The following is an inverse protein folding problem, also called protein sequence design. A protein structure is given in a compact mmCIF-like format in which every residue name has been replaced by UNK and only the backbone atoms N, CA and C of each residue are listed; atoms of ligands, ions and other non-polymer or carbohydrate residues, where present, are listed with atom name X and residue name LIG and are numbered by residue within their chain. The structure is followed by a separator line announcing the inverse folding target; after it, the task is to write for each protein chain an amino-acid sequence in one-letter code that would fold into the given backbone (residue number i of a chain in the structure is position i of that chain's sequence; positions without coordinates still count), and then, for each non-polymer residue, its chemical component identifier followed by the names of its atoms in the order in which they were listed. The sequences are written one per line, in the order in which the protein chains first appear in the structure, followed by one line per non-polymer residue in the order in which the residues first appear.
data_IF_586160790164
#
_entry.id   IF_586160790164
#
_cell.length_a   1.000
_cell.length_b   1.000
_cell.length_c   1.000
_cell.angle_alpha   90.00
_cell.angle_beta   90.00
_cell.angle_gamma   90.00
#
_symmetry.space_group_name_H-M   'P 1'
#
loop_
_entity.id
_entity.type
_entity.pdbx_description
1 polymer ?
#
# COMPACT_ATOMS: atom_id res chain seq x y z
N UNK A 1 24.39 17.51 26.79
CA UNK A 1 23.86 16.95 27.75
C UNK A 1 22.64 16.60 27.35
N UNK A 2 22.78 15.14 26.53
CA UNK A 2 21.70 14.81 26.03
C UNK A 2 20.83 13.64 27.41
N UNK A 3 19.61 13.79 27.86
CA UNK A 3 19.10 12.77 28.45
C UNK A 3 17.74 12.78 28.49
N UNK A 4 17.02 11.63 27.78
CA UNK A 4 15.68 11.20 27.52
C UNK A 4 15.61 11.51 25.95
N UNK A 5 15.78 9.97 25.33
CA UNK A 5 15.28 9.85 23.93
C UNK A 5 14.44 8.74 23.67
N UNK A 6 14.30 7.85 25.09
CA UNK A 6 14.06 6.33 24.88
C UNK A 6 13.27 6.17 26.16
N UNK A 7 12.26 6.94 26.52
CA UNK A 7 11.03 6.34 27.33
C UNK A 7 10.10 5.35 26.46
N UNK A 8 10.58 3.99 26.53
CA UNK A 8 9.89 2.86 25.92
C UNK A 8 8.67 3.31 26.06
N UNK A 9 7.92 3.94 25.62
CA UNK A 9 6.23 4.03 25.32
C UNK A 9 5.80 2.43 25.03
N UNK A 10 4.59 1.79 25.91
CA UNK A 10 4.82 0.71 25.64
C UNK A 10 3.83 0.49 24.22
N UNK A 11 3.83 0.27 23.38
CA UNK A 11 2.85 0.29 22.24
C UNK A 11 2.21 -0.87 23.10
N UNK A 12 0.43 -0.11 22.87
CA UNK A 12 -0.28 -1.40 23.51
C UNK A 12 -0.75 -1.63 22.12
N UNK A 13 -0.25 -2.65 21.42
CA UNK A 13 -0.64 -3.45 19.81
C UNK A 13 -1.78 -3.89 19.76
N UNK A 14 -2.13 -3.43 18.54
CA UNK A 14 -3.80 -3.87 18.39
C UNK A 14 -3.85 -5.17 18.52
N UNK A 15 -4.49 -5.89 18.85
CA UNK A 15 -5.46 -7.47 19.06
C UNK A 15 -5.65 -8.19 17.63
N UNK A 16 -5.03 -9.47 16.98
CA UNK A 16 -5.54 -9.98 15.91
C UNK A 16 -6.65 -9.37 15.34
N UNK A 17 -7.51 -9.37 16.08
CA UNK A 17 -9.16 -8.74 15.52
C UNK A 17 -9.01 -7.23 15.12
N UNK A 18 -8.34 -6.69 16.25
CA UNK A 18 -8.41 -5.13 16.40
C UNK A 18 -7.48 -4.63 14.84
N UNK A 19 -6.55 -5.34 14.66
CA UNK A 19 -5.83 -5.11 13.38
C UNK A 19 -6.87 -5.44 12.58
N UNK A 20 -6.98 -6.95 12.15
CA UNK A 20 -8.31 -7.62 11.07
C UNK A 20 -9.41 -6.55 11.03
N UNK A 21 -10.10 -5.76 11.55
CA UNK A 21 -10.57 -4.70 11.30
C UNK A 21 -9.94 -4.25 10.97
N UNK A 22 -9.36 -3.41 11.40
CA UNK A 22 -8.85 -1.54 11.08
C UNK A 22 -8.30 -1.54 9.51
N UNK A 23 -7.87 -2.92 8.97
CA UNK A 23 -7.35 -3.10 7.64
C UNK A 23 -8.27 -4.16 6.80
N UNK A 24 -9.80 -4.31 7.00
CA UNK A 24 -10.78 -4.71 6.61
C UNK A 24 -9.84 -5.84 5.99
N UNK A 25 -9.70 -6.80 6.51
CA UNK A 25 -8.80 -7.92 6.16
C UNK A 25 -9.92 -9.44 6.58
N UNK A 26 -10.90 -9.50 7.19
CA UNK A 26 -11.60 -10.34 6.38
C UNK A 26 -12.82 -9.80 5.27
N UNK A 27 -12.63 -8.69 4.94
CA UNK A 27 -13.06 -8.13 3.85
C UNK A 27 -12.74 -8.67 2.77
N UNK A 28 -11.02 -8.53 2.93
CA UNK A 28 -10.31 -9.06 2.14
C UNK A 28 -10.03 -10.59 1.72
N UNK A 29 -10.23 -11.38 2.48
CA UNK A 29 -10.64 -13.08 2.62
C UNK A 29 -12.04 -13.35 1.54
N UNK A 30 -12.80 -12.57 2.07
CA UNK A 30 -14.03 -12.55 1.23
C UNK A 30 -13.72 -11.97 -0.21
N UNK A 31 -13.39 -11.17 -0.55
CA UNK A 31 -12.94 -10.96 -1.89
C UNK A 31 -11.80 -12.03 -2.58
N UNK A 32 -10.71 -12.68 -1.67
CA UNK A 32 -9.37 -13.05 -2.16
C UNK A 32 -10.24 -14.57 -2.91
N UNK A 33 -11.55 -15.26 -1.77
CA UNK A 33 -12.27 -16.38 -1.61
C UNK A 33 -13.10 -16.00 -3.45
N UNK A 34 -13.74 -14.86 -4.12
CA UNK A 34 -14.30 -14.92 -4.95
C UNK A 34 -13.31 -14.46 -5.82
N UNK A 35 -11.94 -14.47 -6.12
CA UNK A 35 -11.36 -13.99 -7.15
C UNK A 35 -10.57 -15.76 -7.19
N UNK A 36 -10.52 -16.36 -6.24
CA UNK A 36 -10.26 -18.02 -6.24
C UNK A 36 -11.41 -18.47 -7.65
N UNK A 37 -12.52 -18.68 -7.11
CA UNK A 37 -13.80 -18.73 -8.14
C UNK A 37 -14.20 -18.35 -9.32
N UNK A 38 -13.34 -17.27 -9.66
CA UNK A 38 -13.82 -16.44 -10.98
C UNK A 38 -12.52 -17.00 -11.95
N UNK A 39 -11.19 -17.48 -11.21
CA UNK A 39 -10.34 -18.21 -11.53
C UNK A 39 -10.45 -19.53 -12.43
N UNK A 40 -10.93 -20.29 -11.51
CA UNK A 40 -11.85 -21.86 -11.83
C UNK A 40 -12.47 -21.19 -13.26
N UNK A 41 -13.52 -20.49 -12.99
CA UNK A 41 -14.35 -20.75 -13.95
C UNK A 41 -14.30 -19.88 -15.16
N UNK A 42 -12.75 -19.65 -15.31
CA UNK A 42 -12.19 -18.76 -16.72
C UNK A 42 -11.58 -19.88 -17.30
N UNK A 43 -10.76 -20.86 -16.04
CA UNK A 43 -9.97 -22.02 -16.88
C UNK A 43 -11.00 -23.13 -17.11
N UNK A 44 -12.30 -23.41 -17.04
CA UNK A 44 -13.20 -23.95 -17.34
C UNK A 44 -13.72 -23.65 -19.09
N UNK A 45 -13.20 -22.49 -19.21
CA UNK A 45 -13.69 -21.77 -20.82
C UNK A 45 -12.00 -22.31 -21.62
N UNK A 46 -11.05 -21.97 -20.85
CA UNK A 46 -9.62 -21.81 -21.34
C UNK A 46 -8.75 -22.56 -21.23
N UNK A 47 -7.82 -23.17 -22.07
CA UNK A 47 -6.95 -23.56 -21.26
C UNK A 47 -5.45 -22.59 -21.85
N UNK A 48 -4.85 -22.01 -20.69
CA UNK A 48 -4.19 -21.01 -21.01
C UNK A 48 -2.84 -21.46 -20.24
N UNK A 49 -1.20 -22.37 -20.17
CA UNK A 49 -0.75 -22.40 -19.22
C UNK A 49 -0.12 -21.15 -18.20
N UNK A 50 -0.22 -19.99 -18.23
CA UNK A 50 0.54 -18.91 -17.65
C UNK A 50 -0.87 -18.62 -16.87
N UNK A 51 -2.33 -18.42 -17.37
CA UNK A 51 -3.20 -18.48 -16.54
C UNK A 51 -3.19 -19.44 -15.19
N UNK A 52 -3.10 -20.68 -15.79
CA UNK A 52 -2.90 -22.11 -14.86
C UNK A 52 -1.38 -21.82 -13.68
N UNK A 53 -0.94 -21.38 -14.11
CA UNK A 53 0.48 -21.04 -13.16
C UNK A 53 0.10 -19.97 -12.43
N UNK A 54 -0.59 -19.00 -12.33
CA UNK A 54 -1.18 -17.88 -12.24
C UNK A 54 -1.68 -18.12 -10.53
N UNK A 55 -3.03 -18.90 -11.33
CA UNK A 55 -3.89 -19.66 -10.28
C UNK A 55 -3.31 -20.66 -9.48
N UNK A 56 -2.39 -21.50 -9.32
CA UNK A 56 -1.78 -22.15 -8.47
C UNK A 56 -1.32 -21.17 -7.71
N UNK A 57 -0.07 -20.17 -8.07
CA UNK A 57 0.17 -19.42 -7.29
C UNK A 57 -0.22 -19.09 -6.39
N UNK A 58 -1.91 -17.92 -6.41
CA UNK A 58 -2.51 -17.28 -6.02
C UNK A 58 -3.04 -18.20 -4.81
N UNK A 59 -3.82 -19.38 -5.15
CA UNK A 59 -4.33 -20.03 -4.32
C UNK A 59 -3.60 -20.55 -3.33
N UNK A 60 -2.06 -20.98 -3.37
CA UNK A 60 -0.91 -21.59 -2.35
C UNK A 60 -0.83 -20.22 -1.59
N UNK A 61 -1.01 -18.76 -1.71
CA UNK A 61 -0.75 -17.79 -1.15
C UNK A 61 -2.13 -17.22 -0.43
N UNK A 62 -3.38 -17.45 -1.01
CA UNK A 62 -4.50 -17.25 -0.13
C UNK A 62 -4.58 -17.65 0.91
N UNK A 63 -4.27 -19.55 1.09
CA UNK A 63 -4.73 -20.59 2.12
C UNK A 63 -3.08 -19.99 3.23
N UNK A 64 -1.99 -19.93 2.17
CA UNK A 64 -0.80 -19.41 3.23
C UNK A 64 -1.02 -18.63 4.26
N UNK A 65 -1.15 -17.35 4.04
CA UNK A 65 -1.94 -15.98 4.40
C UNK A 65 -2.56 -16.01 5.13
N UNK A 66 -3.76 -16.95 4.87
CA UNK A 66 -5.43 -17.13 6.02
C UNK A 66 -4.73 -17.88 7.36
N UNK A 67 -3.81 -18.77 6.58
CA UNK A 67 -3.35 -19.75 7.77
C UNK A 67 -2.62 -18.61 9.38
N UNK A 68 -1.64 -17.25 8.64
CA UNK A 68 -1.06 -16.91 9.32
C UNK A 68 -0.92 -15.84 10.44
N UNK A 69 -0.33 -16.02 11.51
CA UNK A 69 -0.53 -15.12 12.46
C UNK A 69 -0.08 -13.34 12.18
N UNK A 70 0.88 -13.47 11.40
CA UNK A 70 1.22 -11.89 10.65
C UNK A 70 1.03 -12.16 9.28
N UNK A 71 0.26 -11.94 8.80
CA UNK A 71 -0.10 -12.50 7.21
C UNK A 71 0.97 -10.91 6.33
N UNK A 72 1.64 -11.16 5.78
CA UNK A 72 2.06 -10.48 4.40
C UNK A 72 1.32 -10.61 3.23
N UNK A 73 0.99 -9.41 2.90
CA UNK A 73 -0.09 -9.37 1.55
C UNK A 73 0.53 -8.65 0.20
N UNK A 74 1.88 -8.69 0.88
CA UNK A 74 2.90 -8.00 -0.35
C UNK A 74 2.57 -8.48 -1.46
N UNK A 75 2.51 -9.91 -1.54
CA UNK A 75 2.37 -10.68 -2.71
C UNK A 75 0.83 -10.26 -3.58
N UNK A 76 -0.30 -10.21 -2.79
CA UNK A 76 -1.24 -9.98 -3.56
C UNK A 76 -1.67 -8.58 -3.51
N UNK A 77 -0.90 -7.69 -3.21
CA UNK A 77 -0.81 -6.72 -3.66
C UNK A 77 -0.04 -5.93 -5.20
N UNK A 78 1.18 -6.74 -5.58
CA UNK A 78 1.52 -6.43 -6.46
C UNK A 78 0.65 -7.18 -7.70
N UNK A 79 0.08 -8.57 -8.07
CA UNK A 79 -0.67 -9.50 -8.66
C UNK A 79 -2.07 -8.18 -8.75
N UNK A 80 -2.58 -7.53 -7.93
CA UNK A 80 -3.50 -6.69 -8.18
C UNK A 80 -3.22 -5.08 -8.48
N UNK A 81 -2.07 -5.18 -8.65
CA UNK A 81 -1.76 -3.69 -8.54
C UNK A 81 -2.39 -3.15 -10.10
N UNK A 82 -3.12 -1.98 -10.72
CA UNK A 82 -3.49 -1.68 -11.74
C UNK A 82 -2.64 -1.96 -12.74
N UNK A 83 -2.98 -2.33 -14.09
CA UNK A 83 -2.74 -2.93 -15.37
C UNK A 83 -1.18 -4.38 -14.99
N UNK A 84 -1.68 -5.23 -13.95
CA UNK A 84 -0.63 -6.35 -13.86
C UNK A 84 -1.17 -7.51 -13.76
N UNK A 85 -0.72 -8.77 -13.23
CA UNK A 85 -0.98 -9.96 -13.85
C UNK A 85 -3.00 -10.25 -13.50
N UNK A 86 -3.68 -10.26 -12.33
CA UNK A 86 -4.72 -9.53 -12.38
C UNK A 86 -6.01 -9.30 -13.16
N UNK A 87 -5.44 -7.89 -13.83
CA UNK A 87 -6.09 -7.44 -14.76
C UNK A 87 -5.61 -8.23 -16.17
N UNK A 88 -4.40 -8.27 -16.48
CA UNK A 88 -4.03 -9.09 -17.68
C UNK A 88 -5.30 -10.46 -18.36
N UNK A 89 -5.22 -11.30 -16.89
CA UNK A 89 -6.11 -12.56 -16.74
C UNK A 89 -7.47 -12.53 -16.64
N UNK A 90 -7.94 -11.72 -16.29
CA UNK A 90 -9.16 -11.85 -15.90
C UNK A 90 -9.96 -10.69 -16.64
N UNK A 91 -9.28 -9.19 -17.47
CA UNK A 91 -9.85 -8.60 -17.86
C UNK A 91 -11.07 -7.65 -16.74
N UNK A 92 -12.15 -7.65 -18.27
CA UNK A 92 -13.35 -6.88 -17.30
C UNK A 92 -13.87 -7.30 -16.55
N UNK A 93 -14.00 -8.97 -16.45
CA UNK A 93 -14.79 -9.71 -15.73
C UNK A 93 -14.53 -10.11 -14.16
N UNK A 94 -13.03 -9.62 -14.00
CA UNK A 94 -12.10 -9.56 -12.75
C UNK A 94 -12.01 -7.79 -12.31
N UNK A 95 -12.47 -7.20 -13.48
CA UNK A 95 -12.00 -5.84 -13.02
C UNK A 95 -12.88 -4.93 -11.29
N UNK A 96 -14.14 -5.26 -11.33
CA UNK A 96 -14.59 -4.67 -9.81
C UNK A 96 -14.10 -5.70 -8.99
N UNK A 97 -13.48 -6.43 -9.28
CA UNK A 97 -12.98 -7.58 -7.75
C UNK A 97 -11.80 -7.07 -7.67
N UNK A 98 -11.07 -7.14 -8.57
CA UNK A 98 -9.93 -6.22 -8.66
C UNK A 98 -9.36 -5.08 -7.66
N UNK A 99 -10.14 -4.44 -8.39
CA UNK A 99 -10.20 -2.73 -7.58
C UNK A 99 -10.11 -2.49 -6.52
N UNK A 100 -11.13 -3.40 -5.84
CA UNK A 100 -12.16 -4.25 -4.16
C UNK A 100 -10.79 -4.66 -3.96
N UNK A 101 -10.05 -5.55 -3.82
CA UNK A 101 -9.22 -6.52 -3.08
C UNK A 101 -7.68 -5.34 -3.32
N UNK A 102 -7.79 -4.76 -4.20
CA UNK A 102 -6.70 -3.59 -4.82
C UNK A 102 -6.63 -2.44 -3.48
N UNK A 103 -7.99 -2.00 -3.45
CA UNK A 103 -8.20 -0.69 -2.42
C UNK A 103 -7.57 -1.48 -0.84
N UNK A 104 -7.58 -2.40 -0.74
CA UNK A 104 -7.53 -3.06 0.84
C UNK A 104 -6.45 -3.35 0.80
N UNK A 105 -5.67 -4.37 0.11
CA UNK A 105 -4.07 -4.10 -0.11
C UNK A 105 -3.13 -3.19 -0.18
N UNK A 106 -3.71 -1.90 -0.71
CA UNK A 106 -2.61 -1.27 -0.88
C UNK A 106 -2.87 -0.08 -0.15
N UNK A 107 -3.87 -0.16 0.64
CA UNK A 107 -4.06 0.81 1.80
C UNK A 107 -3.67 -0.22 3.19
N UNK A 108 -3.48 -1.51 3.15
CA UNK A 108 -2.47 -2.35 4.38
C UNK A 108 -1.24 -2.44 3.52
N UNK A 109 -0.64 -2.20 2.48
CA UNK A 109 1.03 -1.95 2.00
C UNK A 109 1.44 -0.53 2.75
N UNK A 110 0.65 0.25 2.19
CA UNK A 110 1.09 1.87 2.30
C UNK A 110 1.14 2.18 3.60
N UNK A 111 0.79 1.11 4.82
CA UNK A 111 1.28 1.53 6.08
C UNK A 111 2.57 0.08 6.51
N UNK A 112 2.57 -0.21 5.62
CA UNK A 112 4.06 -0.77 6.06
C UNK A 112 5.51 -0.96 5.66
N UNK A 113 5.50 0.52 4.66
CA UNK A 113 6.41 0.85 4.04
C UNK A 113 6.20 2.18 3.20
N UNK A 114 7.21 3.00 3.06
CA UNK A 114 6.70 4.01 1.82
C UNK A 114 6.70 3.64 0.66
N UNK A 115 5.65 3.42 0.18
CA UNK A 115 5.17 3.47 -1.24
C UNK A 115 5.21 4.92 -2.01
N UNK A 116 6.09 5.06 -3.21
CA UNK A 116 5.54 6.20 -3.49
C UNK A 116 4.15 6.66 -4.09
N UNK A 117 4.38 8.01 -3.97
CA UNK A 117 2.97 8.60 -3.86
C UNK A 117 2.43 8.63 -2.90
N UNK A 118 2.54 7.85 -2.28
CA UNK A 118 1.75 7.55 -0.66
C UNK A 118 1.89 9.51 -0.19
N UNK A 119 0.57 9.60 -0.15
CA UNK A 119 0.40 11.06 0.60
C UNK A 119 0.24 10.91 2.39
N UNK A 120 1.53 10.86 3.18
CA UNK A 120 1.28 11.54 4.41
C UNK A 120 0.86 12.48 5.23
N UNK A 121 0.92 12.50 6.59
CA UNK A 121 0.89 13.59 7.01
C UNK A 121 1.71 13.58 8.90
N UNK A 122 2.27 14.23 9.23
CA UNK A 122 3.18 14.52 10.28
C UNK A 122 3.10 15.55 10.87
N UNK A 123 2.57 16.15 11.91
CA UNK A 123 2.62 17.54 13.15
C UNK A 123 1.45 18.79 12.19
N UNK A 124 0.85 17.85 11.51
CA UNK A 124 -0.34 19.13 11.00
C UNK A 124 0.09 19.31 9.52
N UNK A 125 1.44 18.75 8.93
CA UNK A 125 2.41 19.09 8.23
C UNK A 125 2.03 17.74 6.98
N UNK A 126 1.51 18.08 5.67
CA UNK A 126 1.31 17.36 4.74
C UNK A 126 1.93 16.71 3.37
N UNK A 127 2.33 15.71 3.04
CA UNK A 127 3.41 15.50 1.92
C UNK A 127 3.04 14.08 1.04
N UNK A 128 4.32 14.18 0.59
CA UNK A 128 3.61 13.03 -0.53
C UNK A 128 5.13 12.39 -0.87
N UNK A 129 5.46 11.11 -0.67
CA UNK A 129 6.37 9.97 -1.12
C UNK A 129 7.01 10.19 -2.02
N UNK A 130 7.78 10.71 -2.15
CA UNK A 130 8.64 11.06 -3.68
C UNK A 130 8.83 9.33 -4.29
N UNK A 131 9.82 9.20 -5.59
CA UNK A 131 9.78 8.40 -6.18
C UNK A 131 11.33 8.40 -5.85
N UNK A 132 11.76 7.49 -6.00
CA UNK A 132 13.42 6.38 -5.68
C UNK A 132 14.61 7.29 -6.94
N UNK A 133 15.49 8.07 -6.75
CA UNK A 133 16.32 8.50 -7.24
C UNK A 133 17.49 7.20 -7.91
N UNK A 134 17.71 7.53 -9.40
CA UNK A 134 18.57 6.91 -10.15
C UNK A 134 19.79 6.41 -9.12
N UNK A 135 20.12 7.05 -7.97
CA UNK A 135 21.37 6.90 -7.14
C UNK A 135 21.02 6.21 -5.61
N UNK A 136 19.65 5.64 -5.74
CA UNK A 136 18.92 5.06 -4.26
C UNK A 136 17.74 4.45 -4.33
N UNK A 137 17.75 3.20 -4.03
CA UNK A 137 16.79 2.15 -4.55
C UNK A 137 16.30 2.16 -3.49
N UNK A 138 16.61 2.94 -2.56
CA UNK A 138 15.49 3.46 -1.33
C UNK A 138 14.12 4.30 -1.93
N UNK A 139 12.63 3.90 -0.92
CA UNK A 139 11.60 4.89 -0.71
C UNK A 139 11.63 5.63 0.65
N UNK A 140 10.99 6.68 0.66
CA UNK A 140 11.30 7.57 2.08
C UNK A 140 11.50 8.94 2.09
N UNK A 141 11.91 9.30 1.08
CA UNK A 141 11.92 10.89 0.75
C UNK A 141 10.41 11.52 0.56
N UNK A 142 10.16 12.38 1.64
CA UNK A 142 8.74 13.30 1.71
C UNK A 142 9.27 14.21 1.27
N UNK A 143 8.03 14.76 -0.43
CA UNK A 143 7.84 16.51 -0.12
C UNK A 143 6.90 16.66 0.62
N UNK A 144 6.96 18.25 1.43
CA UNK A 144 6.29 18.50 2.00
C UNK A 144 5.54 19.53 1.67
N UNK A 145 3.84 19.17 1.56
CA UNK A 145 2.67 20.45 0.63
C UNK A 145 2.99 21.89 1.53
N UNK A 146 4.33 22.33 0.84
CA UNK A 146 4.41 24.01 1.28
C UNK A 146 5.09 24.55 -0.08
N UNK A 147 4.88 26.08 -0.06
CA UNK A 147 5.23 27.09 -0.97
C UNK A 147 6.98 26.62 -1.45
N UNK A 148 7.86 26.16 -0.46
CA UNK A 148 9.32 26.29 -0.67
C UNK A 148 9.79 25.29 -1.92
N UNK A 149 10.33 25.72 -3.00
CA UNK A 149 10.80 24.64 -3.83
C UNK A 149 10.90 23.32 -3.51
N UNK A 150 12.20 23.49 -2.33
CA UNK A 150 12.68 22.06 -1.92
C UNK A 150 12.75 21.61 -0.72
N UNK A 151 11.28 21.86 -0.11
CA UNK A 151 10.69 21.21 0.96
C UNK A 151 11.03 19.44 1.35
N UNK A 152 11.91 18.92 1.27
CA UNK A 152 11.84 17.66 0.91
C UNK A 152 12.73 16.99 2.66
N UNK A 153 12.11 16.19 3.25
CA UNK A 153 12.76 15.48 4.52
C UNK A 153 12.58 13.59 3.73
N UNK A 154 14.22 13.62 4.53
CA UNK A 154 14.65 11.72 4.11
C UNK A 154 14.48 10.94 5.49
N UNK A 155 13.26 10.66 4.92
CA UNK A 155 12.81 9.13 6.08
C UNK A 155 13.41 7.65 5.53
N UNK A 156 14.02 7.82 4.26
CA UNK A 156 14.67 6.25 3.73
C UNK A 156 14.43 5.24 4.80
N UNK A 157 14.70 3.90 4.73
CA UNK A 157 14.39 3.09 6.25
C UNK A 157 14.16 3.57 7.48
N UNK A 158 13.15 4.60 7.64
CA UNK A 158 12.79 5.01 9.20
C UNK A 158 11.38 5.31 8.93
N UNK A 159 11.14 4.13 8.30
CA UNK A 159 9.22 4.20 8.46
C UNK A 159 8.62 3.90 9.46
N UNK A 160 9.13 2.66 10.23
CA UNK A 160 8.84 2.64 11.68
C UNK A 160 9.15 4.36 12.62
N UNK A 161 10.58 4.87 12.47
CA UNK A 161 9.87 6.22 13.13
C UNK A 161 9.34 7.20 13.21
N UNK A 162 9.25 7.18 11.68
CA UNK A 162 8.11 7.87 10.90
C UNK A 162 6.57 7.81 11.65
N UNK A 163 6.10 6.67 12.03
CA UNK A 163 4.74 6.47 12.70
C UNK A 163 4.94 6.26 14.10
N UNK A 164 6.24 6.37 14.67
CA UNK A 164 6.17 6.44 16.54
C UNK A 164 6.17 8.00 16.54
N UNK A 165 6.60 8.80 15.35
CA UNK A 165 6.39 10.34 15.94
C UNK A 165 5.05 11.07 15.22
N UNK A 166 4.27 9.90 15.09
CA UNK A 166 3.23 10.39 15.26
C UNK A 166 2.61 10.58 13.62
N UNK A 167 3.62 10.13 12.31
CA UNK A 167 3.20 10.04 11.42
C UNK A 167 2.09 9.16 10.52
N UNK A 168 1.52 9.86 9.72
CA UNK A 168 0.10 9.02 9.38
C UNK A 168 0.48 8.97 8.33
N UNK A 169 -0.47 7.87 7.19
CA UNK A 169 -1.24 7.86 6.12
C UNK A 169 -2.59 8.24 5.94
N UNK A 170 -2.63 9.08 5.15
CA UNK A 170 -3.40 9.43 5.13
C UNK A 170 -5.02 9.61 3.56
N UNK A 171 -5.92 9.89 3.92
CA UNK A 171 -6.56 10.48 2.04
C UNK A 171 -5.86 9.91 1.03
N UNK A 172 -5.14 8.82 0.20
CA UNK A 172 -4.84 8.86 -1.04
C UNK A 172 -5.41 10.27 -2.19
N UNK A 173 -7.09 10.60 -1.56
CA UNK A 173 -7.33 11.64 -2.72
C UNK A 173 -7.37 12.90 -2.03
N UNK A 174 -6.37 13.31 -1.17
CA UNK A 174 -6.29 14.42 -0.10
C UNK A 174 -5.33 15.43 -1.45
N UNK A 175 -6.01 16.58 -1.86
CA UNK A 175 -5.72 17.53 -2.54
C UNK A 175 -4.71 18.70 -1.71
N UNK A 176 -3.14 18.52 -2.41
CA UNK A 176 -2.46 19.41 -2.11
C UNK A 176 -2.63 21.03 -2.35
N UNK A 177 -1.99 21.77 -1.57
CA UNK A 177 -2.29 23.61 -2.26
C UNK A 177 -0.97 23.43 -2.99
N UNK A 178 -0.10 22.99 -3.15
CA UNK A 178 1.25 23.87 -3.18
C UNK A 178 1.92 22.89 -4.37
N UNK A 179 1.67 21.44 -3.52
CA UNK A 179 2.41 20.67 -4.64
C UNK A 179 1.21 19.62 -5.53
N UNK A 180 1.76 19.02 -6.56
CA UNK A 180 1.17 17.64 -7.34
C UNK A 180 1.60 16.34 -6.60
N UNK A 181 0.42 15.61 -6.99
CA UNK A 181 0.82 14.18 -6.68
C UNK A 181 2.03 13.65 -6.66
N UNK A 182 3.00 14.25 -7.46
CA UNK A 182 4.29 13.41 -7.93
C UNK A 182 5.28 14.60 -7.05
N UNK A 183 4.84 14.70 -5.85
CA UNK A 183 5.80 16.43 -5.37
C UNK A 183 5.77 17.04 -6.61
N UNK A 184 5.94 17.74 -7.67
CA UNK A 184 6.10 18.79 -8.23
C UNK A 184 5.44 20.05 -8.20
N UNK A 185 6.49 21.32 -8.05
CA UNK A 185 4.96 22.13 -7.66
C UNK A 185 4.67 22.59 -8.61
N UNK A 186 2.80 22.91 -8.14
CA UNK A 186 2.04 23.47 -8.97
C UNK A 186 2.05 24.93 -9.40
N UNK A 187 2.13 25.05 -10.65
CA UNK A 187 2.19 26.56 -10.93
C UNK A 187 1.19 27.45 -10.73
N UNK A 188 1.46 28.43 -10.40
CA UNK A 188 0.81 29.59 -9.77
C UNK A 188 -0.23 29.60 -11.13
N UNK A 189 -1.54 30.03 -11.03
CA UNK A 189 -2.46 30.37 -12.19
C UNK A 189 -1.92 31.41 -12.53
N UNK A 190 -1.47 31.96 -13.78
CA UNK A 190 -1.19 33.61 -14.62
C UNK A 190 -2.64 33.83 -14.61
#
# INVERSE_FOLDING_TARGET
MFKRLFQKHKSDGLSKIEYWKKWEILELFDELHKAENLLVDILDNKNDDELIKFKDEFIEELYEIEGDNVADFTRIWEWFTPTKEWELFCGQQGQKLGINIFRIVDRWKRNQDFITGTKVMLNDEFGVVLNKTSDNDMFGQIRWDTNKENDIEDWRGLFGSFLEKGGQIINQQHQFTFINDDGTTKKASS
#
